data_IF_664565231847
#
_entry.id   IF_664565231847
#
_cell.length_a   1.000
_cell.length_b   1.000
_cell.length_c   1.000
_cell.angle_alpha   90.00
_cell.angle_beta   90.00
_cell.angle_gamma   90.00
#
_symmetry.space_group_name_H-M   'P 1'
#
loop_
_entity.id
_entity.type
_entity.pdbx_description
1 polymer ?
#
# COMPACT_ATOMS: atom_id res chain seq x y z
N UNK A 1 -1.45 -14.72 -5.63
CA UNK A 1 -1.77 -14.68 -4.54
C UNK A 1 -1.52 -13.33 -4.25
N UNK A 2 -2.94 -12.61 -3.31
CA UNK A 2 -2.32 -11.29 -2.77
C UNK A 2 -2.26 -10.97 -1.40
N UNK A 3 -1.21 -10.46 -0.69
CA UNK A 3 -0.83 -10.52 0.74
C UNK A 3 -1.25 -9.60 1.66
N UNK A 4 -2.14 -8.84 2.20
CA UNK A 4 -2.03 -7.43 2.60
C UNK A 4 -1.59 -7.60 3.94
N UNK A 5 -0.53 -6.43 4.33
CA UNK A 5 0.00 -6.21 5.66
C UNK A 5 -0.58 -5.06 6.84
N UNK A 6 -1.31 -5.76 6.99
CA UNK A 6 -1.73 -4.59 8.22
C UNK A 6 -1.20 -4.65 9.22
N UNK A 7 -0.96 -3.21 10.45
CA UNK A 7 -0.33 -2.85 11.72
C UNK A 7 -0.60 -1.49 11.86
N UNK A 8 -0.42 -1.35 13.34
CA UNK A 8 -0.91 0.44 13.66
C UNK A 8 0.65 0.99 13.45
N UNK A 9 0.98 2.05 13.65
CA UNK A 9 2.38 2.83 12.81
C UNK A 9 3.34 2.29 14.11
N UNK A 10 4.60 2.06 13.75
CA UNK A 10 6.30 1.65 14.43
C UNK A 10 6.08 0.10 14.54
N UNK A 11 5.53 -0.53 14.12
CA UNK A 11 5.45 -1.57 14.55
C UNK A 11 6.41 -2.84 13.52
N UNK A 12 7.21 -2.18 13.01
CA UNK A 12 7.66 -2.88 12.02
C UNK A 12 7.82 -3.78 11.14
N UNK A 13 6.49 -3.35 10.61
CA UNK A 13 5.82 -3.63 9.02
C UNK A 13 7.12 -3.20 7.61
N UNK A 14 7.56 -2.43 7.83
CA UNK A 14 8.40 -1.93 6.42
C UNK A 14 9.75 -3.43 6.96
N UNK A 15 10.45 -3.54 8.02
CA UNK A 15 11.55 -3.83 8.43
C UNK A 15 10.60 -6.09 7.58
N UNK A 16 9.63 -6.24 8.11
CA UNK A 16 9.08 -7.60 7.59
C UNK A 16 8.45 -7.42 6.15
N UNK A 17 8.29 -6.77 5.44
CA UNK A 17 7.80 -6.43 4.41
C UNK A 17 9.52 -6.62 3.39
N UNK A 18 10.49 -5.88 4.04
CA UNK A 18 12.14 -6.04 3.07
C UNK A 18 12.42 -7.71 3.71
N UNK A 19 12.08 -8.25 4.65
CA UNK A 19 12.86 -9.50 4.73
C UNK A 19 11.46 -10.64 3.90
N UNK A 20 10.44 -10.38 3.85
CA UNK A 20 9.49 -11.13 3.07
C UNK A 20 9.99 -10.92 1.51
N UNK A 21 10.35 -9.77 1.10
CA UNK A 21 10.79 -9.64 -0.04
C UNK A 21 12.23 -10.10 -0.43
N UNK A 22 13.34 -10.43 0.46
CA UNK A 22 14.66 -10.57 0.26
C UNK A 22 14.70 -12.44 0.23
N UNK A 23 13.07 -12.68 1.22
CA UNK A 23 13.38 -14.65 1.57
C UNK A 23 12.97 -14.97 -0.25
N UNK A 24 11.73 -14.38 -1.05
CA UNK A 24 11.03 -14.51 -1.88
C UNK A 24 12.12 -14.48 -3.07
N UNK A 25 13.08 -13.42 -2.79
CA UNK A 25 14.30 -13.62 -4.19
C UNK A 25 15.17 -14.67 -3.70
N UNK A 26 15.51 -15.28 -2.99
CA UNK A 26 16.53 -16.19 -2.32
C UNK A 26 15.75 -17.65 -2.77
N UNK A 27 14.59 -17.78 -2.93
CA UNK A 27 13.60 -18.79 -3.19
C UNK A 27 12.98 -18.83 -4.40
N UNK A 28 13.40 -17.72 -5.33
CA UNK A 28 13.33 -17.82 -6.69
C UNK A 28 11.87 -17.32 -7.18
N UNK A 29 11.07 -16.64 -5.82
CA UNK A 29 9.40 -16.30 -5.87
C UNK A 29 9.26 -14.74 -6.80
N UNK A 30 8.90 -15.07 -7.56
CA UNK A 30 8.13 -13.65 -8.27
C UNK A 30 7.31 -12.68 -7.13
N UNK A 31 8.05 -11.52 -6.43
CA UNK A 31 7.02 -10.67 -5.94
C UNK A 31 6.63 -9.43 -6.09
N UNK A 32 5.88 -8.58 -6.74
CA UNK A 32 5.84 -7.47 -6.84
C UNK A 32 4.52 -7.08 -5.46
N UNK A 33 5.81 -5.78 -5.05
CA UNK A 33 4.84 -4.92 -4.36
C UNK A 33 4.15 -3.67 -4.77
N UNK A 34 2.78 -3.89 -4.00
CA UNK A 34 1.55 -2.41 -4.48
C UNK A 34 1.63 -1.66 -3.47
N UNK A 35 1.71 -0.44 -3.51
CA UNK A 35 1.59 0.81 -3.00
C UNK A 35 0.24 1.51 -3.11
N UNK A 36 -0.67 0.98 -2.58
CA UNK A 36 -1.81 1.62 -2.55
C UNK A 36 -1.69 3.17 -1.90
N UNK A 37 -0.73 3.82 -1.23
CA UNK A 37 -1.15 5.32 -0.81
C UNK A 37 -0.45 6.16 -1.97
N UNK A 38 0.05 4.85 -2.99
CA UNK A 38 0.49 6.20 -4.11
C UNK A 38 -0.59 6.06 -4.80
N UNK A 39 -1.43 5.34 -4.91
CA UNK A 39 -2.85 5.36 -5.76
C UNK A 39 -3.80 6.30 -5.14
N UNK A 40 -3.71 5.76 -4.07
CA UNK A 40 -5.02 7.12 -3.11
C UNK A 40 -4.32 8.63 -3.30
N UNK A 41 -3.22 9.00 -2.88
CA UNK A 41 -2.85 10.29 -3.45
C UNK A 41 -2.85 10.68 -5.31
N UNK A 42 -2.70 9.87 -6.17
CA UNK A 42 -3.43 10.20 -7.41
C UNK A 42 -4.79 10.58 -7.22
N UNK A 43 -5.62 9.67 -6.29
CA UNK A 43 -6.88 9.32 -6.82
C UNK A 43 -7.52 11.12 -5.88
N UNK A 44 -6.46 11.02 -5.05
CA UNK A 44 -7.23 12.73 -4.40
C UNK A 44 -6.71 13.83 -4.96
N UNK A 45 -5.77 13.64 -6.02
CA UNK A 45 -5.28 14.59 -6.41
C UNK A 45 -4.04 15.71 -5.70
N UNK A 46 -3.62 14.74 -4.64
CA UNK A 46 -2.24 15.16 -3.82
C UNK A 46 -0.89 14.77 -3.89
N UNK A 47 0.08 15.77 -3.75
CA UNK A 47 1.57 15.25 -4.13
C UNK A 47 2.13 14.28 -3.33
N UNK A 48 1.64 14.06 -2.02
CA UNK A 48 2.63 13.74 -0.72
C UNK A 48 1.06 13.03 -0.11
N UNK A 49 1.65 11.99 1.07
CA UNK A 49 1.30 11.38 2.00
C UNK A 49 1.15 11.99 3.20
N UNK A 50 1.65 12.73 3.47
CA UNK A 50 1.24 14.03 4.28
C UNK A 50 -0.11 15.10 3.76
N UNK A 51 -0.07 15.02 2.77
CA UNK A 51 -1.11 15.79 2.37
C UNK A 51 -2.20 14.55 2.53
N UNK A 52 -2.54 13.70 2.24
CA UNK A 52 -3.16 12.75 2.27
C UNK A 52 -3.58 12.45 3.33
N UNK A 53 -2.76 12.41 4.64
CA UNK A 53 -2.89 11.97 6.06
C UNK A 53 -3.84 13.49 6.37
N UNK A 54 -4.01 14.52 5.88
CA UNK A 54 -4.73 15.81 5.99
C UNK A 54 -5.93 15.78 5.88
N UNK A 55 -6.00 15.12 4.77
CA UNK A 55 -7.49 14.91 4.23
C UNK A 55 -8.59 14.30 5.62
N UNK A 56 -9.70 14.39 5.33
CA UNK A 56 -10.91 13.79 6.35
C UNK A 56 -10.68 12.41 6.03
N UNK A 57 -11.16 11.60 7.35
CA UNK A 57 -10.96 10.20 7.16
C UNK A 57 -12.25 9.87 6.30
N UNK A 58 -13.36 10.42 6.09
CA UNK A 58 -14.71 9.82 5.17
C UNK A 58 -14.06 9.87 3.80
N UNK A 59 -13.66 10.89 2.88
CA UNK A 59 -12.59 10.97 1.98
C UNK A 59 -11.71 9.79 1.52
N UNK A 60 -11.03 9.99 2.18
CA UNK A 60 -9.84 8.78 2.14
C UNK A 60 -9.96 7.33 2.15
N UNK A 61 -11.67 6.83 3.00
CA UNK A 61 -12.12 5.62 3.28
C UNK A 61 -13.63 5.57 1.91
N UNK A 62 -13.58 6.68 0.91
CA UNK A 62 -14.58 6.22 -0.04
C UNK A 62 -13.63 6.39 -1.57
N UNK A 63 -12.02 6.58 -1.36
CA UNK A 63 -11.42 6.42 -2.51
C UNK A 63 -11.16 5.02 -2.33
N UNK A 64 -11.10 4.50 -1.31
CA UNK A 64 -10.43 3.05 -1.07
C UNK A 64 -11.05 1.64 -2.09
N UNK A 65 -11.97 2.01 -2.28
CA UNK A 65 -12.74 1.31 -3.52
C UNK A 65 -12.03 0.76 -4.60
N UNK A 66 -12.23 2.39 -5.24
CA UNK A 66 -11.16 2.64 -6.64
C UNK A 66 -9.41 2.43 -6.38
N UNK A 67 -9.10 2.20 -5.14
CA UNK A 67 -7.75 2.08 -4.84
C UNK A 67 -7.52 0.96 -5.58
N UNK A 68 -8.39 -0.07 -4.55
CA UNK A 68 -8.89 -1.42 -4.35
C UNK A 68 -8.83 -2.46 -5.64
N UNK A 69 -9.90 -1.52 -6.37
CA UNK A 69 -9.98 -1.60 -8.25
C UNK A 69 -8.91 -1.67 -8.94
N UNK A 70 -8.18 -0.94 -8.88
CA UNK A 70 -6.61 -0.55 -9.56
C UNK A 70 -5.54 -1.81 -8.86
N UNK A 71 -5.28 -2.09 -7.94
CA UNK A 71 -4.51 -3.19 -7.37
C UNK A 71 -4.53 -4.50 -7.77
N UNK A 72 -6.10 -5.12 -7.72
CA UNK A 72 -6.76 -6.00 -8.27
C UNK A 72 -6.46 -6.28 -9.88
N UNK A 73 -6.25 -5.42 -10.29
CA UNK A 73 -6.68 -5.25 -11.90
C UNK A 73 -4.84 -5.62 -12.52
N UNK A 74 -4.04 -5.72 -11.53
CA UNK A 74 -2.52 -5.39 -11.77
C UNK A 74 -1.79 -7.07 -11.68
#
# INVERSE_FOLDING_TARGET
MIVYLGGVPGVGKTKVTKQVESLALEKGFALKRLRGTGILCELAGVSSVDELRRLPEETRHELRPEMYRRIYAE
#
